data_IF_595802093031
#
_entry.id   IF_595802093031
#
_cell.length_a   1.000
_cell.length_b   1.000
_cell.length_c   1.000
_cell.angle_alpha   90.00
_cell.angle_beta   90.00
_cell.angle_gamma   90.00
#
_symmetry.space_group_name_H-M   'P 1'
#
loop_
_entity.id
_entity.type
_entity.pdbx_description
1 polymer ?
#
# COMPACT_ATOMS: atom_id res chain seq x y z
N UNK A 1 13.08 -15.81 0.09
CA UNK A 1 12.39 -14.52 0.35
C UNK A 1 10.83 -14.47 0.42
N UNK A 2 10.26 -14.02 1.89
CA UNK A 2 9.18 -14.15 1.90
C UNK A 2 8.18 -12.68 1.64
N UNK A 3 7.19 -12.69 0.86
CA UNK A 3 6.52 -11.57 0.48
C UNK A 3 5.57 -11.27 1.54
N UNK A 4 5.32 -9.90 1.95
CA UNK A 4 4.21 -10.11 2.55
C UNK A 4 3.63 -8.40 1.84
N UNK A 5 2.52 -9.07 1.82
CA UNK A 5 1.24 -8.17 1.18
C UNK A 5 0.91 -7.04 2.46
N UNK A 6 0.47 -5.73 2.38
CA UNK A 6 0.70 -4.60 3.50
C UNK A 6 -0.60 -3.89 3.19
N UNK A 7 -1.38 -3.64 4.21
CA UNK A 7 -2.92 -2.58 3.71
C UNK A 7 -2.29 -1.32 4.91
N UNK A 8 -2.70 -0.25 4.48
CA UNK A 8 -2.90 0.97 5.27
C UNK A 8 -4.41 1.44 5.72
N UNK A 9 -4.09 1.17 6.92
CA UNK A 9 -5.71 1.90 7.45
C UNK A 9 -5.60 3.45 7.85
N UNK A 10 -5.87 4.47 6.91
CA UNK A 10 -5.42 5.82 6.89
C UNK A 10 -4.42 5.82 5.90
N UNK A 11 -4.32 6.70 5.62
CA UNK A 11 -2.86 7.33 4.55
C UNK A 11 -2.65 8.76 4.14
N UNK A 12 -2.54 9.42 5.45
CA UNK A 12 -2.18 10.78 6.16
C UNK A 12 -0.52 10.47 6.38
N UNK A 13 -0.22 11.76 7.28
CA UNK A 13 1.31 11.95 7.30
C UNK A 13 2.13 10.25 7.58
N UNK A 14 1.49 9.82 8.50
CA UNK A 14 2.38 8.57 9.50
C UNK A 14 1.98 7.83 7.97
N UNK A 15 0.89 7.10 7.46
CA UNK A 15 1.10 6.20 6.61
C UNK A 15 2.38 6.61 5.09
N UNK A 16 2.12 7.84 5.00
CA UNK A 16 2.94 8.28 3.76
C UNK A 16 4.70 8.26 3.88
N UNK A 17 4.81 8.26 5.46
CA UNK A 17 6.03 8.53 5.79
C UNK A 17 6.86 7.15 6.07
N UNK A 18 5.72 6.38 6.40
CA UNK A 18 5.78 5.19 6.59
C UNK A 18 6.16 4.23 5.05
N UNK A 19 5.38 4.44 3.97
CA UNK A 19 5.61 4.35 2.95
C UNK A 19 6.79 4.32 2.20
N UNK A 20 7.47 5.62 2.50
CA UNK A 20 8.78 6.33 1.74
C UNK A 20 9.56 5.35 2.72
N UNK A 21 9.58 5.38 3.99
CA UNK A 21 10.36 4.42 4.50
C UNK A 21 11.17 2.80 3.88
N UNK A 22 9.54 2.28 3.92
CA UNK A 22 9.69 1.38 3.11
C UNK A 22 10.52 1.27 1.69
N UNK A 23 9.99 2.27 1.18
CA UNK A 23 11.30 2.27 -0.36
C UNK A 23 12.72 2.18 -0.15
N UNK A 24 12.94 3.69 0.85
CA UNK A 24 14.61 3.69 1.58
C UNK A 24 15.09 2.15 1.97
N UNK A 25 14.07 1.78 2.93
CA UNK A 25 14.65 0.57 3.62
C UNK A 25 14.62 -0.81 2.86
N UNK A 26 14.16 -0.80 1.41
CA UNK A 26 13.99 -2.15 0.78
C UNK A 26 14.96 -3.14 1.01
N UNK A 27 15.91 -2.55 -0.07
CA UNK A 27 17.26 -3.03 0.41
C UNK A 27 18.14 -3.87 0.93
N UNK A 28 17.66 -3.21 2.59
CA UNK A 28 18.30 -3.24 3.92
C UNK A 28 17.12 -4.62 4.19
N UNK A 29 15.91 -4.23 4.13
CA UNK A 29 14.59 -5.45 4.56
C UNK A 29 14.96 -7.04 3.38
N UNK A 30 15.26 -6.49 2.02
CA UNK A 30 15.71 -7.78 1.59
C UNK A 30 16.62 -8.55 1.99
N UNK A 31 18.12 -8.25 1.97
CA UNK A 31 19.14 -8.39 2.27
C UNK A 31 19.58 -9.28 3.44
N UNK A 32 19.43 -8.22 4.42
CA UNK A 32 19.26 -8.57 5.88
C UNK A 32 18.35 -8.91 6.71
N UNK A 33 16.81 -9.40 5.93
CA UNK A 33 16.05 -10.08 6.59
C UNK A 33 14.82 -10.94 5.95
N UNK A 34 15.11 -10.89 4.66
CA UNK A 34 15.11 -11.95 3.24
C UNK A 34 13.33 -11.20 3.28
N UNK A 35 12.76 -9.73 3.42
CA UNK A 35 11.70 -9.58 3.00
C UNK A 35 11.46 -8.72 2.01
N UNK A 36 10.22 -9.28 1.32
CA UNK A 36 9.95 -8.50 -0.14
C UNK A 36 8.12 -7.48 0.35
N UNK A 37 8.20 -7.12 0.00
CA UNK A 37 6.59 -6.30 0.33
C UNK A 37 6.14 -5.51 -0.90
N UNK A 38 4.60 -5.40 -0.89
CA UNK A 38 3.70 -5.16 -1.74
C UNK A 38 2.56 -4.37 -0.96
N UNK A 39 2.47 -3.04 -1.29
CA UNK A 39 1.19 -2.25 -0.90
C UNK A 39 -0.14 -3.17 -1.49
N UNK A 40 -1.01 -3.62 -1.08
CA UNK A 40 -2.50 -4.42 -1.49
C UNK A 40 -3.85 -3.74 -1.53
N UNK A 41 -3.53 -3.30 -0.24
CA UNK A 41 -4.62 -2.30 0.37
C UNK A 41 -4.70 -0.80 0.79
N UNK A 42 -5.32 -0.58 0.85
CA UNK A 42 -5.17 1.49 1.35
C UNK A 42 -7.03 1.86 1.58
N UNK A 43 -7.06 2.35 3.01
CA UNK A 43 -8.30 2.60 3.28
C UNK A 43 -7.83 3.75 4.04
N UNK A 44 -9.36 5.00 3.22
CA UNK A 44 -9.00 6.40 3.76
C UNK A 44 -10.46 6.51 4.23
N UNK A 45 -10.67 7.69 5.04
CA UNK A 45 -12.13 8.04 5.34
C UNK A 45 -12.66 8.72 3.95
N UNK A 46 -12.06 9.47 2.56
CA UNK A 46 -13.05 9.59 1.84
C UNK A 46 -12.48 8.95 0.74
N UNK A 47 -11.87 7.93 0.60
CA UNK A 47 -11.33 6.96 -0.87
C UNK A 47 -12.32 5.61 -0.14
N UNK A 48 -13.18 5.71 0.45
CA UNK A 48 -13.52 4.16 1.10
C UNK A 48 -12.07 3.06 1.63
N UNK A 49 -12.35 2.03 1.48
CA UNK A 49 -11.25 0.86 0.80
C UNK A 49 -10.99 0.71 -0.78
N UNK A 50 -10.31 0.36 -1.16
CA UNK A 50 -9.22 -0.33 -2.26
C UNK A 50 -8.38 -1.12 -1.96
N UNK A 51 -8.50 -2.19 -2.69
CA UNK A 51 -7.32 -3.29 -2.91
C UNK A 51 -6.54 -3.60 -4.31
N UNK A 52 -5.72 -3.93 -4.56
CA UNK A 52 -5.39 -4.37 -5.42
C UNK A 52 -4.26 -5.41 -5.29
N UNK A 53 -4.76 -6.87 -6.58
CA UNK A 53 -3.88 -7.86 -6.01
C UNK A 53 -2.84 -7.80 -6.56
N UNK A 54 -2.26 -7.21 -7.74
CA UNK A 54 -0.84 -6.63 -8.09
C UNK A 54 -0.34 -5.31 -7.45
N UNK A 55 -0.46 -5.27 -6.53
CA UNK A 55 -0.26 -4.34 -5.69
C UNK A 55 -0.07 -2.60 -6.48
N UNK A 56 -0.20 -1.79 -5.46
CA UNK A 56 -0.39 -0.15 -5.62
C UNK A 56 1.61 0.19 -5.82
N UNK A 57 1.24 1.07 -6.88
CA UNK A 57 2.61 1.89 -7.17
C UNK A 57 2.58 2.80 -6.12
N UNK A 58 4.12 3.12 -5.15
CA UNK A 58 3.91 3.73 -3.98
C UNK A 58 4.26 5.40 -4.38
N UNK A 59 4.69 5.38 -5.61
CA UNK A 59 4.62 6.86 -5.87
C UNK A 59 3.57 7.82 -6.12
N UNK A 60 2.68 6.41 -7.18
CA UNK A 60 1.05 6.85 -7.61
C UNK A 60 -0.08 6.94 -6.04
N UNK A 61 0.42 6.16 -4.67
CA UNK A 61 -0.02 5.87 -3.74
C UNK A 61 0.05 7.31 -3.23
N UNK A 62 1.57 8.26 -2.65
CA UNK A 62 1.91 9.18 -2.55
C UNK A 62 1.20 10.40 -3.13
N UNK A 63 1.11 10.36 -4.57
CA UNK A 63 0.45 11.73 -4.92
C UNK A 63 -0.95 11.81 -5.04
N UNK A 64 -1.94 10.64 -4.01
CA UNK A 64 -3.16 10.64 -3.88
C UNK A 64 -4.25 11.63 -5.14
N UNK A 65 -3.51 11.99 -6.55
CA UNK A 65 -4.15 11.74 -7.57
C UNK A 65 -5.20 11.06 -7.60
N UNK A 66 -6.83 11.95 -8.02
CA UNK A 66 -8.21 11.17 -8.49
C UNK A 66 -7.64 10.25 -9.55
N UNK A 67 -6.56 10.60 -10.10
CA UNK A 67 -6.66 9.54 -11.63
C UNK A 67 -5.71 8.38 -10.99
N UNK A 68 -5.32 8.57 -10.00
CA UNK A 68 -4.40 7.24 -9.57
C UNK A 68 -5.21 6.19 -9.03
N UNK A 69 -6.58 7.08 -8.56
CA UNK A 69 -7.71 6.11 -7.72
C UNK A 69 -8.55 5.75 -8.78
N UNK A 70 -8.74 5.70 -9.65
CA UNK A 70 -9.54 5.32 -11.12
C UNK A 70 -9.57 4.15 -11.24
N UNK A 71 -8.88 3.43 -11.21
CA UNK A 71 -8.04 1.89 -11.73
C UNK A 71 -8.05 0.83 -10.33
N UNK A 72 -8.99 1.29 -9.13
CA UNK A 72 -9.07 0.91 -8.27
C UNK A 72 -10.03 -0.11 -7.39
N UNK A 73 -10.22 -1.07 -7.65
CA UNK A 73 -11.46 -1.95 -7.05
C UNK A 73 -11.84 -1.50 -5.50
N UNK A 74 -12.86 -0.88 -5.91
CA UNK A 74 -14.10 -0.55 -4.28
C UNK A 74 -14.42 -1.81 -4.07
N UNK A 75 -13.85 -2.49 -3.09
CA UNK A 75 -14.03 -3.00 -1.97
C UNK A 75 -15.28 -2.76 -0.66
N UNK A 76 -16.14 -3.70 -0.65
CA UNK A 76 -17.35 -3.06 0.58
C UNK A 76 -16.82 -3.36 1.92
N UNK A 77 -15.53 -4.33 1.89
CA UNK A 77 -15.36 -5.04 3.51
C UNK A 77 -13.88 -5.02 3.34
N UNK A 78 -13.08 -5.17 4.70
CA UNK A 78 -11.61 -5.42 4.84
C UNK A 78 -11.45 -7.01 4.41
N UNK A 79 -12.32 -7.61 4.41
CA UNK A 79 -12.46 -9.13 4.31
C UNK A 79 -11.90 -9.44 2.97
N UNK A 80 -12.72 -8.68 1.96
CA UNK A 80 -12.66 -9.16 0.73
C UNK A 80 -10.87 -8.62 0.21
N UNK A 81 -9.95 -8.38 0.77
CA UNK A 81 -8.68 -8.44 0.67
C UNK A 81 -7.70 -9.45 1.27
N UNK A 82 -8.47 -10.61 2.61
CA UNK A 82 -7.81 -11.48 3.41
C UNK A 82 -7.70 -12.53 2.30
#
# INVERSE_FOLDING_TARGET
MKQYRLGFLGFGNVGRALARLFIVKSNELRTNYGIEWTITGVATRRMGWRSRDTGFDVADLLSLTTEALENFETQTSVTEWL
#
